data_IF_134180958362
#
_entry.id   IF_134180958362
#
_cell.length_a   1.000
_cell.length_b   1.000
_cell.length_c   1.000
_cell.angle_alpha   90.00
_cell.angle_beta   90.00
_cell.angle_gamma   90.00
#
_symmetry.space_group_name_H-M   'P 1'
#
loop_
_entity.id
_entity.type
_entity.pdbx_description
1 polymer ?
#
# COMPACT_ATOMS: atom_id res chain seq x y z
N UNK A 1 -39.89 38.49 52.78
CA UNK A 1 -38.81 38.26 51.79
C UNK A 1 -39.39 36.38 51.89
N UNK A 2 -39.85 36.35 50.65
CA UNK A 2 -40.17 34.59 50.61
C UNK A 2 -38.74 34.29 49.96
N UNK A 3 -38.41 33.10 50.83
CA UNK A 3 -36.79 32.27 51.01
C UNK A 3 -37.45 31.43 49.30
N UNK A 4 -36.74 31.69 48.27
CA UNK A 4 -37.09 30.48 46.98
C UNK A 4 -36.00 29.70 47.06
N UNK A 5 -36.66 28.76 46.94
CA UNK A 5 -35.91 27.02 47.32
C UNK A 5 -36.24 26.38 46.03
N UNK A 6 -34.92 26.12 45.60
CA UNK A 6 -34.85 24.93 44.69
C UNK A 6 -34.92 23.45 45.43
N UNK A 7 -35.78 22.36 44.68
CA UNK A 7 -36.04 21.37 45.36
C UNK A 7 -35.87 20.49 44.18
N UNK A 8 -34.95 19.29 44.12
CA UNK A 8 -34.97 18.40 43.80
C UNK A 8 -34.85 17.14 44.26
N UNK A 9 -36.06 16.14 43.06
CA UNK A 9 -36.58 14.69 44.01
C UNK A 9 -36.01 14.20 42.80
N UNK A 10 -35.41 12.73 43.06
CA UNK A 10 -35.27 11.58 42.05
C UNK A 10 -36.22 10.73 42.30
N UNK A 11 -36.76 10.67 41.40
CA UNK A 11 -38.26 9.58 40.83
C UNK A 11 -37.47 8.61 40.07
N UNK A 12 -36.92 7.45 40.28
CA UNK A 12 -36.66 6.72 39.89
C UNK A 12 -37.42 5.63 39.49
N UNK A 13 -38.11 5.47 37.93
CA UNK A 13 -39.05 4.59 37.98
C UNK A 13 -37.95 3.12 37.26
N UNK A 14 -37.84 2.48 38.32
CA UNK A 14 -37.38 1.00 38.15
C UNK A 14 -38.60 0.65 38.38
N UNK A 15 -38.95 -0.32 37.59
CA UNK A 15 -40.38 -1.43 38.06
C UNK A 15 -40.24 -2.08 39.14
N UNK A 16 -41.11 -1.72 40.34
CA UNK A 16 -41.03 -2.32 41.63
C UNK A 16 -40.48 -1.88 43.28
N UNK A 17 -41.95 -1.17 43.74
CA UNK A 17 -41.46 -0.94 44.81
C UNK A 17 -40.85 0.64 45.63
N UNK A 18 -41.35 1.25 45.70
CA UNK A 18 -41.42 2.21 46.73
C UNK A 18 -41.01 2.25 48.35
N UNK A 19 -40.32 3.56 48.44
CA UNK A 19 -40.80 4.46 49.67
C UNK A 19 -40.04 5.56 50.06
N UNK A 20 -41.30 6.79 50.07
CA UNK A 20 -40.85 8.06 49.53
C UNK A 20 -40.56 8.46 50.97
N UNK A 21 -39.31 9.01 51.48
CA UNK A 21 -39.51 9.77 52.47
C UNK A 21 -38.87 11.42 52.10
N UNK A 22 -39.95 12.64 52.54
CA UNK A 22 -39.53 14.04 52.36
C UNK A 22 -38.61 14.49 53.42
N UNK A 23 -37.72 14.98 52.87
CA UNK A 23 -36.88 15.70 54.05
C UNK A 23 -36.40 16.99 53.60
N UNK A 24 -36.63 17.82 54.57
CA UNK A 24 -37.00 19.61 54.66
C UNK A 24 -35.59 19.74 54.33
N UNK A 25 -34.83 20.48 54.05
CA UNK A 25 -33.41 20.82 53.81
C UNK A 25 -33.31 22.14 53.83
N UNK A 26 -32.43 22.98 54.58
CA UNK A 26 -32.07 24.28 55.79
C UNK A 26 -31.06 25.10 54.68
N UNK A 27 -31.91 26.47 54.43
CA UNK A 27 -31.20 27.62 53.30
C UNK A 27 -29.48 27.49 53.51
N UNK A 28 -28.69 27.61 52.46
CA UNK A 28 -27.71 27.99 52.80
C UNK A 28 -26.14 27.07 52.28
N UNK A 29 -26.17 26.03 51.86
CA UNK A 29 -25.10 25.02 51.34
C UNK A 29 -25.73 24.74 50.01
N UNK A 30 -24.12 24.26 49.27
CA UNK A 30 -24.62 23.54 48.00
C UNK A 30 -24.21 21.89 48.58
N UNK A 31 -25.21 20.96 48.40
CA UNK A 31 -25.65 19.99 48.69
C UNK A 31 -25.45 19.52 47.17
N UNK A 32 -24.82 18.30 47.05
CA UNK A 32 -24.92 17.03 46.66
C UNK A 32 -26.12 16.12 46.87
N UNK A 33 -26.96 16.23 45.68
CA UNK A 33 -27.95 15.89 45.77
C UNK A 33 -28.41 14.88 45.01
N UNK A 34 -28.20 13.59 45.19
CA UNK A 34 -28.27 12.09 44.46
C UNK A 34 -27.52 11.99 43.70
N UNK A 35 -26.83 10.90 42.93
CA UNK A 35 -26.84 10.50 42.44
C UNK A 35 -27.62 9.05 41.18
N UNK A 36 -26.86 9.77 40.05
CA UNK A 36 -27.49 8.93 38.74
C UNK A 36 -26.35 7.93 38.24
N UNK A 37 -26.93 6.74 38.48
CA UNK A 37 -26.29 5.52 38.01
C UNK A 37 -26.84 4.62 36.69
N UNK A 38 -26.01 4.83 36.04
CA UNK A 38 -26.04 3.96 34.60
C UNK A 38 -25.24 2.48 34.67
N UNK A 39 -25.85 1.43 33.60
CA UNK A 39 -24.66 0.56 33.50
C UNK A 39 -23.89 0.86 31.86
N UNK A 40 -22.83 -0.13 32.05
CA UNK A 40 -22.22 -0.09 31.14
C UNK A 40 -22.73 0.04 29.46
N UNK A 41 -24.07 -0.44 29.05
CA UNK A 41 -24.43 -0.24 28.14
C UNK A 41 -24.98 1.53 27.59
N UNK A 42 -25.15 2.32 28.91
CA UNK A 42 -25.80 3.27 28.83
C UNK A 42 -27.16 3.44 29.05
N UNK A 43 -27.91 3.99 28.67
CA UNK A 43 -29.21 4.80 28.18
C UNK A 43 -29.64 6.10 28.94
N UNK A 44 -30.96 5.49 29.08
CA UNK A 44 -31.80 7.17 30.01
C UNK A 44 -32.27 7.14 31.37
N UNK A 45 -32.36 7.75 31.66
CA UNK A 45 -32.71 8.23 33.05
C UNK A 45 -33.43 9.68 33.00
N UNK A 46 -34.70 9.64 34.37
CA UNK A 46 -35.38 10.82 34.87
C UNK A 46 -34.50 11.78 35.46
N UNK A 47 -34.07 12.81 35.99
CA UNK A 47 -34.16 13.53 36.70
C UNK A 47 -35.45 14.68 36.84
N UNK A 48 -35.45 14.57 37.95
CA UNK A 48 -36.96 15.63 38.82
C UNK A 48 -36.62 17.10 39.73
N UNK A 49 -36.63 17.37 39.61
CA UNK A 49 -36.93 18.89 40.32
C UNK A 49 -37.67 20.07 40.00
N UNK A 50 -37.88 20.51 41.12
CA UNK A 50 -38.84 21.70 41.32
C UNK A 50 -38.34 22.96 41.76
N UNK A 51 -38.42 24.28 40.62
CA UNK A 51 -38.45 25.58 40.72
C UNK A 51 -39.52 26.32 40.27
N UNK A 52 -39.49 27.64 40.86
CA UNK A 52 -40.19 28.87 40.52
C UNK A 52 -39.49 29.77 39.78
N UNK A 53 -38.06 29.65 39.15
CA UNK A 53 -37.15 30.24 38.54
C UNK A 53 -36.82 29.84 37.49
N UNK A 54 -35.94 30.54 36.26
CA UNK A 54 -35.63 30.00 35.06
C UNK A 54 -34.54 29.20 35.07
N UNK A 55 -34.56 28.07 34.68
CA UNK A 55 -33.54 27.32 35.10
C UNK A 55 -32.50 26.88 33.26
N UNK A 56 -30.97 26.40 33.74
CA UNK A 56 -30.53 26.23 32.83
C UNK A 56 -30.08 24.40 33.40
N UNK A 57 -29.74 23.55 32.35
CA UNK A 57 -28.72 22.27 33.11
C UNK A 57 -28.06 21.90 31.68
N UNK A 58 -27.15 21.61 32.51
CA UNK A 58 -25.45 21.21 31.90
C UNK A 58 -25.15 20.11 32.20
N UNK A 59 -24.47 19.16 31.03
CA UNK A 59 -23.16 17.87 31.17
C UNK A 59 -22.10 18.61 31.43
N UNK A 60 -21.28 18.47 32.00
CA UNK A 60 -19.53 18.46 32.06
C UNK A 60 -18.64 17.71 30.76
N UNK A 61 -19.79 16.78 30.33
CA UNK A 61 -19.10 15.30 29.52
C UNK A 61 -19.73 15.11 28.04
N UNK A 62 -19.55 15.37 27.42
CA UNK A 62 -20.28 14.95 25.81
C UNK A 62 -20.90 13.83 25.85
N UNK A 63 -20.60 12.48 27.01
CA UNK A 63 -20.85 11.14 26.74
C UNK A 63 -22.00 11.08 27.29
N UNK A 64 -22.71 12.13 28.12
CA UNK A 64 -24.01 12.46 29.01
C UNK A 64 -24.62 13.82 28.86
N UNK A 65 -25.77 13.36 27.78
CA UNK A 65 -26.72 14.20 27.75
C UNK A 65 -27.95 14.79 27.82
N UNK A 66 -28.39 15.62 28.06
CA UNK A 66 -29.85 16.27 28.88
C UNK A 66 -30.95 16.60 27.56
N UNK A 67 -31.86 16.57 27.89
CA UNK A 67 -32.94 16.92 27.19
C UNK A 67 -34.39 17.52 28.62
N UNK A 68 -35.02 18.47 28.13
CA UNK A 68 -34.28 19.91 27.93
C UNK A 68 -33.44 20.38 28.68
N UNK A 69 -32.08 21.11 28.01
CA UNK A 69 -31.36 21.68 28.77
C UNK A 69 -31.92 23.15 29.57
N UNK A 70 -32.78 23.48 29.10
CA UNK A 70 -33.60 24.74 29.58
C UNK A 70 -35.05 24.91 30.32
N UNK A 71 -35.41 25.61 31.13
CA UNK A 71 -36.82 26.30 30.67
C UNK A 71 -37.64 26.96 32.31
N UNK A 72 -38.68 27.10 31.96
CA UNK A 72 -39.07 28.25 32.93
C UNK A 72 -39.59 28.16 33.95
N UNK A 73 -39.54 28.55 35.22
CA UNK A 73 -40.16 28.42 36.53
C UNK A 73 -41.17 28.03 36.36
N UNK A 74 -42.24 26.97 36.80
CA UNK A 74 -43.21 27.08 37.22
C UNK A 74 -43.87 26.39 38.64
N UNK A 75 -44.62 27.50 39.58
CA UNK A 75 -44.85 27.14 40.80
C UNK A 75 -45.59 25.98 40.99
N UNK A 76 -44.98 25.29 42.24
CA UNK A 76 -45.80 24.04 42.31
C UNK A 76 -46.03 23.10 41.52
N UNK A 77 -44.94 22.99 40.49
CA UNK A 77 -44.52 21.65 39.70
C UNK A 77 -43.21 21.13 38.89
N UNK A 78 -43.29 20.23 38.97
CA UNK A 78 -41.69 19.43 38.88
C UNK A 78 -41.73 19.77 37.41
N UNK A 79 -40.32 20.05 37.19
CA UNK A 79 -39.51 20.10 35.82
C UNK A 79 -38.74 18.25 35.43
N UNK A 80 -38.99 17.92 34.25
CA UNK A 80 -38.31 16.76 34.39
C UNK A 80 -37.24 16.31 33.31
N UNK A 81 -36.19 16.83 33.56
CA UNK A 81 -35.40 16.14 32.25
C UNK A 81 -34.83 14.92 31.97
N UNK A 82 -34.74 14.43 30.88
CA UNK A 82 -33.99 13.16 30.47
C UNK A 82 -32.30 13.61 30.27
N UNK A 83 -31.88 12.60 31.28
CA UNK A 83 -30.41 12.02 30.84
C UNK A 83 -29.98 11.25 30.17
N UNK A 84 -29.42 10.83 29.02
CA UNK A 84 -28.84 10.04 28.13
C UNK A 84 -27.13 9.77 28.13
N UNK A 85 -26.58 8.85 28.45
CA UNK A 85 -25.83 8.21 28.62
C UNK A 85 -25.41 7.45 27.67
N UNK A 86 -24.34 7.80 26.68
CA UNK A 86 -23.35 6.97 25.38
C UNK A 86 -23.14 5.71 26.49
N UNK A 87 -22.56 4.50 25.46
CA UNK A 87 -22.35 3.37 26.38
C UNK A 87 -21.25 3.61 26.87
N UNK A 88 -20.54 2.78 27.64
CA UNK A 88 -19.13 2.72 28.23
C UNK A 88 -18.40 1.90 27.39
N UNK A 89 -17.79 1.98 26.70
CA UNK A 89 -16.84 1.29 25.80
C UNK A 89 -15.87 1.15 26.05
N UNK A 90 -14.90 1.71 27.21
CA UNK A 90 -13.74 1.47 27.90
C UNK A 90 -13.78 0.78 29.17
N UNK A 91 -12.61 0.35 30.02
CA UNK A 91 -11.86 -0.80 30.73
C UNK A 91 -12.78 0.16 32.17
N UNK A 92 -12.76 1.20 32.30
CA UNK A 92 -12.86 1.56 33.46
C UNK A 92 -14.22 2.22 33.77
N UNK A 93 -14.90 2.21 34.65
CA UNK A 93 -16.06 3.01 35.00
C UNK A 93 -15.85 4.57 35.29
N UNK A 94 -16.89 5.12 34.98
CA UNK A 94 -16.74 6.77 34.35
C UNK A 94 -17.50 7.65 35.17
N UNK A 95 -17.35 8.76 35.15
CA UNK A 95 -18.62 9.53 35.79
C UNK A 95 -17.96 10.87 35.70
N UNK A 96 -19.57 11.83 35.66
CA UNK A 96 -19.67 13.13 35.44
C UNK A 96 -20.58 13.73 36.29
N UNK A 97 -20.80 15.65 35.79
CA UNK A 97 -21.58 16.33 37.08
C UNK A 97 -22.72 16.66 35.74
N UNK A 98 -24.44 16.72 36.55
CA UNK A 98 -25.20 17.49 35.62
C UNK A 98 -25.30 18.81 36.68
N UNK A 99 -25.34 20.03 36.01
CA UNK A 99 -25.37 21.03 36.79
C UNK A 99 -26.51 21.98 36.36
N UNK A 100 -27.28 22.09 37.47
CA UNK A 100 -29.08 22.88 37.42
C UNK A 100 -28.52 23.93 37.66
N UNK A 101 -28.99 25.03 36.81
CA UNK A 101 -28.43 26.53 37.66
C UNK A 101 -29.96 27.37 37.67
N UNK A 102 -30.16 28.10 38.54
CA UNK A 102 -31.28 29.33 38.31
C UNK A 102 -30.40 30.44 38.84
N UNK A 103 -31.35 31.37 38.47
CA UNK A 103 -30.18 32.96 39.09
C UNK A 103 -29.85 32.74 40.42
N UNK A 104 -30.62 32.35 41.02
CA UNK A 104 -29.52 31.86 43.04
C UNK A 104 -29.77 31.02 43.24
N UNK A 105 -29.39 30.01 42.54
CA UNK A 105 -28.74 28.61 43.00
C UNK A 105 -28.38 27.66 41.97
N UNK A 106 -27.33 27.04 42.38
CA UNK A 106 -26.85 25.67 41.69
C UNK A 106 -26.92 24.62 41.81
N UNK A 107 -27.28 23.54 41.55
CA UNK A 107 -27.55 22.16 42.38
C UNK A 107 -26.54 21.31 40.75
N UNK A 108 -25.49 20.28 42.03
CA UNK A 108 -25.20 19.60 41.49
C UNK A 108 -25.61 17.80 41.13
N UNK A 109 -25.36 17.02 40.31
CA UNK A 109 -25.85 15.76 40.44
C UNK A 109 -25.00 14.51 39.47
N UNK A 110 -24.36 13.74 40.38
CA UNK A 110 -23.22 13.06 40.16
C UNK A 110 -24.09 11.87 39.29
N UNK A 111 -23.14 12.06 38.20
CA UNK A 111 -23.49 10.54 37.16
C UNK A 111 -22.77 9.82 37.46
N UNK A 112 -22.95 8.32 37.54
CA UNK A 112 -21.67 7.35 37.52
C UNK A 112 -22.48 6.53 36.08
N UNK A 113 -21.75 5.60 35.61
CA UNK A 113 -21.15 4.48 34.64
C UNK A 113 -20.38 3.42 34.65
N UNK A 114 -21.21 2.89 35.18
CA UNK A 114 -19.76 1.01 34.37
C UNK A 114 -19.79 0.87 33.75
N UNK A 115 -18.52 -0.14 33.47
CA UNK A 115 -18.02 -0.66 32.50
C UNK A 115 -18.88 -1.69 31.30
N UNK A 116 -18.99 -1.89 30.35
CA UNK A 116 -19.27 -3.06 30.07
C UNK A 116 -18.61 -3.87 29.82
N UNK A 117 -19.36 -5.07 30.27
CA UNK A 117 -18.84 -6.46 30.52
C UNK A 117 -17.93 -6.87 29.46
N UNK A 118 -16.43 -7.30 29.51
CA UNK A 118 -15.78 -7.70 28.45
C UNK A 118 -14.61 -6.97 28.04
N UNK A 119 -14.08 -7.32 26.78
CA UNK A 119 -12.80 -5.97 26.42
C UNK A 119 -13.21 -5.12 25.63
N UNK A 120 -12.21 -3.94 25.44
CA UNK A 120 -12.34 -2.92 24.55
C UNK A 120 -11.17 -2.76 23.44
N UNK A 121 -11.46 -2.32 22.04
CA UNK A 121 -10.78 -2.35 20.88
C UNK A 121 -10.46 -1.21 20.86
N UNK A 122 -9.75 -0.27 20.94
CA UNK A 122 -9.52 0.78 20.38
C UNK A 122 -9.26 1.14 18.64
N UNK A 123 -9.04 0.05 18.13
CA UNK A 123 -9.00 0.34 16.48
C UNK A 123 -9.50 -1.41 16.23
N UNK A 124 -10.01 -1.47 14.98
CA UNK A 124 -11.11 -2.72 14.52
C UNK A 124 -10.17 -3.00 13.08
N UNK A 125 -9.79 -2.05 12.80
CA UNK A 125 -8.73 -2.38 11.21
C UNK A 125 -7.33 -1.21 11.10
N UNK A 126 -6.25 -2.22 11.27
CA UNK A 126 -4.58 -2.03 11.42
C UNK A 126 -4.31 -2.52 10.50
N UNK A 127 -3.40 -0.67 9.63
CA UNK A 127 -3.12 -1.06 7.84
C UNK A 127 -1.45 -1.40 8.20
N UNK A 128 -0.76 -1.81 7.95
CA UNK A 128 0.83 -1.80 8.04
C UNK A 128 1.22 -1.73 6.14
N UNK A 129 2.90 -1.38 6.14
CA UNK A 129 3.03 -1.78 5.14
C UNK A 129 3.69 -2.98 4.22
N UNK A 130 4.47 -3.25 3.34
CA UNK A 130 4.70 -3.77 2.44
C UNK A 130 5.74 -5.13 3.15
N UNK A 131 6.59 -4.05 3.88
CA UNK A 131 8.12 -4.89 4.49
C UNK A 131 7.34 -6.07 5.56
N UNK A 132 8.46 -6.51 6.42
CA UNK A 132 8.23 -7.81 7.48
C UNK A 132 8.34 -6.74 8.04
N UNK A 133 7.47 -6.75 9.25
CA UNK A 133 7.55 -6.37 10.46
C UNK A 133 6.66 -6.72 11.93
N UNK A 134 7.12 -5.81 12.97
CA UNK A 134 6.14 -6.21 13.99
C UNK A 134 5.36 -5.12 14.75
N UNK A 135 4.07 -5.07 15.31
CA UNK A 135 3.54 -4.45 15.69
C UNK A 135 2.77 -4.96 16.41
N UNK A 136 2.20 -3.41 17.62
CA UNK A 136 1.04 -4.24 18.81
C UNK A 136 -0.44 -3.72 18.18
N UNK A 137 -1.12 -4.46 18.77
CA UNK A 137 -2.51 -4.01 19.13
C UNK A 137 -3.11 -4.05 20.54
N UNK A 138 -3.14 -3.04 20.68
CA UNK A 138 -3.66 -2.39 22.62
C UNK A 138 -5.07 -2.66 22.57
N UNK A 139 -5.37 -3.78 23.69
CA UNK A 139 -6.55 -3.43 23.89
C UNK A 139 -6.53 -4.20 25.91
N UNK A 140 -7.86 -3.35 26.33
CA UNK A 140 -7.75 -3.60 27.62
C UNK A 140 -9.35 -4.24 27.55
N UNK A 141 -9.43 -4.56 29.30
CA UNK A 141 -10.31 -5.89 29.66
C UNK A 141 -10.32 -6.31 30.94
N UNK A 142 -11.83 -6.53 31.40
CA UNK A 142 -12.23 -6.62 32.57
C UNK A 142 -12.35 -7.88 32.41
N UNK A 143 -12.84 -8.99 31.78
CA UNK A 143 -12.68 -10.54 32.02
C UNK A 143 -12.04 -11.27 31.27
N UNK A 144 -11.73 -12.57 31.90
CA UNK A 144 -10.69 -13.35 30.46
C UNK A 144 -11.21 -13.37 29.01
N UNK A 145 -10.14 -13.02 28.14
CA UNK A 145 -10.43 -13.09 26.67
C UNK A 145 -9.65 -14.26 25.71
N UNK A 146 -9.90 -14.58 25.00
CA UNK A 146 -9.33 -15.55 23.78
C UNK A 146 -9.67 -14.83 22.89
N UNK A 147 -8.28 -15.25 22.08
CA UNK A 147 -7.76 -14.60 20.53
C UNK A 147 -7.17 -15.36 20.01
N UNK A 148 -7.59 -15.58 18.83
CA UNK A 148 -7.49 -16.42 17.55
C UNK A 148 -7.43 -15.81 16.66
N UNK A 149 -6.21 -16.21 15.61
CA UNK A 149 -6.33 -15.97 14.76
C UNK A 149 -6.30 -16.63 13.34
N UNK A 150 -7.05 -16.20 12.40
CA UNK A 150 -7.51 -16.57 11.33
C UNK A 150 -6.84 -17.87 10.10
N UNK A 151 -7.02 -18.87 10.22
CA UNK A 151 -6.04 -20.43 9.16
C UNK A 151 -5.84 -19.54 8.35
N UNK A 152 -6.48 -18.83 7.37
CA UNK A 152 -5.68 -18.16 5.95
C UNK A 152 -4.87 -17.33 6.32
N UNK A 153 -4.69 -16.45 7.85
CA UNK A 153 -3.27 -15.53 7.39
C UNK A 153 -2.01 -16.26 8.30
N UNK A 154 -2.19 -17.28 8.79
CA UNK A 154 -1.26 -17.84 9.44
C UNK A 154 0.44 -18.02 8.68
N UNK A 155 0.26 -18.34 7.43
CA UNK A 155 1.64 -18.15 6.66
C UNK A 155 2.16 -16.74 6.85
N UNK A 156 1.44 -15.68 6.65
CA UNK A 156 2.22 -14.04 6.68
C UNK A 156 1.72 -13.29 7.97
N UNK A 157 0.41 -13.41 9.30
CA UNK A 157 0.59 -13.01 9.79
C UNK A 157 0.88 -14.14 10.99
N UNK A 158 1.84 -13.55 12.16
CA UNK A 158 1.88 -14.43 13.19
C UNK A 158 1.76 -13.45 14.78
N UNK A 159 1.13 -14.45 16.02
CA UNK A 159 1.27 -13.76 17.28
C UNK A 159 2.74 -13.82 17.51
N UNK A 160 3.41 -13.03 18.50
CA UNK A 160 4.26 -12.89 18.90
C UNK A 160 4.18 -13.12 20.59
N UNK A 161 4.78 -14.61 21.13
CA UNK A 161 4.57 -14.26 23.06
C UNK A 161 4.71 -13.15 23.22
N UNK A 162 3.93 -12.82 24.22
CA UNK A 162 4.65 -12.01 25.29
C UNK A 162 4.85 -12.68 26.70
N UNK A 163 6.22 -12.10 26.95
CA UNK A 163 6.44 -12.26 28.01
C UNK A 163 5.90 -11.64 29.82
N UNK A 164 5.66 -10.78 29.31
CA UNK A 164 5.15 -9.72 30.20
C UNK A 164 3.58 -9.39 30.19
N UNK A 165 2.43 -9.30 31.09
CA UNK A 165 1.41 -8.83 31.30
C UNK A 165 1.62 -7.36 31.42
N UNK A 166 0.88 -6.87 30.82
CA UNK A 166 0.85 -5.09 31.13
C UNK A 166 -0.96 -4.69 31.01
N UNK A 167 -1.32 -3.45 31.76
CA UNK A 167 -2.52 -3.31 31.59
C UNK A 167 -2.30 -1.83 31.47
N UNK A 168 -2.76 -1.29 30.09
CA UNK A 168 -3.68 -2.19 28.91
C UNK A 168 -2.80 -3.16 28.62
N UNK A 169 -3.40 -4.53 28.43
CA UNK A 169 -2.77 -5.53 27.32
C UNK A 169 -2.44 -4.85 25.90
N UNK A 170 -1.26 -5.31 25.94
CA UNK A 170 -0.69 -5.22 24.16
C UNK A 170 -0.31 -6.42 23.65
N UNK A 171 -1.15 -7.32 22.58
CA UNK A 171 -0.89 -8.82 21.48
C UNK A 171 0.13 -7.54 20.44
N UNK A 172 1.47 -8.39 20.65
CA UNK A 172 1.92 -8.19 19.44
C UNK A 172 1.94 -9.01 18.22
N UNK A 173 2.00 -8.75 17.07
CA UNK A 173 1.81 -9.57 15.59
C UNK A 173 2.84 -8.91 15.59
N UNK A 174 3.52 -10.12 14.07
CA UNK A 174 4.67 -9.93 13.08
C UNK A 174 3.84 -10.13 11.62
N UNK A 175 3.89 -9.25 10.63
CA UNK A 175 3.60 -10.15 9.30
C UNK A 175 5.11 -9.99 8.13
N UNK A 176 5.02 -10.91 7.66
CA UNK A 176 6.14 -11.04 6.45
C UNK A 176 6.17 -10.14 5.39
N UNK A 177 7.40 -10.16 4.62
CA UNK A 177 7.16 -9.46 3.66
C UNK A 177 5.74 -9.10 2.62
N UNK A 178 5.16 -8.68 2.27
CA UNK A 178 4.11 -8.62 1.14
C UNK A 178 4.72 -8.02 -0.27
N UNK A 179 4.91 -8.88 -0.96
CA UNK A 179 5.43 -8.71 -2.62
C UNK A 179 4.57 -8.72 -3.37
N UNK A 180 3.36 -9.11 -3.49
CA UNK A 180 2.09 -9.16 -3.96
C UNK A 180 0.44 -8.49 -3.60
N UNK A 181 -0.54 -8.83 -3.99
CA UNK A 181 -1.53 -7.93 -3.91
C UNK A 181 -1.69 -8.07 -2.35
N UNK A 182 -2.73 -6.94 -1.86
CA UNK A 182 -2.85 -6.42 -0.96
C UNK A 182 -3.57 -7.67 0.00
N UNK A 183 -3.02 -8.08 1.22
CA UNK A 183 -3.78 -9.11 1.84
C UNK A 183 -4.47 -8.79 3.23
N UNK A 184 -5.39 -8.89 3.65
CA UNK A 184 -6.31 -9.12 4.40
C UNK A 184 -6.17 -10.42 5.43
N UNK A 185 -6.03 -10.01 6.88
CA UNK A 185 -5.99 -11.59 7.95
C UNK A 185 -6.82 -10.56 9.15
N UNK A 186 -7.65 -11.81 10.03
CA UNK A 186 -8.67 -11.34 10.62
C UNK A 186 -8.26 -11.62 12.61
N UNK A 187 -7.94 -11.31 13.51
CA UNK A 187 -8.16 -11.91 14.68
C UNK A 187 -9.07 -11.63 15.36
N UNK A 188 -9.63 -12.45 15.85
CA UNK A 188 -10.84 -12.80 16.98
C UNK A 188 -10.66 -12.34 18.28
N UNK A 189 -11.33 -11.56 19.32
CA UNK A 189 -11.51 -11.17 20.24
C UNK A 189 -12.61 -11.70 21.07
N UNK A 190 -12.66 -12.78 22.06
CA UNK A 190 -13.61 -13.50 22.60
C UNK A 190 -13.70 -13.34 23.88
N UNK A 191 -14.82 -13.11 24.69
CA UNK A 191 -15.33 -13.02 25.85
C UNK A 191 -16.52 -13.82 26.07
N UNK A 192 -16.58 -13.60 27.43
CA UNK A 192 -18.29 -14.34 27.69
C UNK A 192 -19.30 -13.76 26.99
N UNK A 193 -19.16 -12.55 27.25
CA UNK A 193 -20.17 -11.74 26.71
C UNK A 193 -19.95 -10.76 25.85
N UNK A 194 -18.64 -10.61 25.15
CA UNK A 194 -18.36 -9.94 23.69
C UNK A 194 -17.61 -10.66 23.00
N UNK A 195 -17.88 -10.77 21.21
CA UNK A 195 -16.53 -10.94 20.58
C UNK A 195 -16.52 -9.49 19.49
N UNK A 196 -15.51 -9.67 19.02
CA UNK A 196 -15.11 -8.47 17.94
C UNK A 196 -14.32 -9.11 17.22
N UNK A 197 -13.71 -8.55 16.13
CA UNK A 197 -12.80 -8.79 15.39
C UNK A 197 -12.05 -8.10 14.67
N UNK A 198 -10.80 -7.92 14.94
CA UNK A 198 -9.54 -6.73 14.01
C UNK A 198 -9.16 -7.26 13.02
N UNK A 199 -9.06 -6.55 12.05
CA UNK A 199 -8.88 -6.39 10.69
C UNK A 199 -7.41 -5.73 10.05
N UNK A 200 -6.21 -6.55 9.96
CA UNK A 200 -4.89 -6.54 9.53
C UNK A 200 -5.14 -6.67 8.18
N UNK A 201 -4.48 -5.57 7.79
CA UNK A 201 -4.31 -4.74 5.96
C UNK A 201 -3.06 -4.50 5.79
N UNK A 202 -2.35 -5.48 5.18
CA UNK A 202 -1.45 -5.30 4.38
C UNK A 202 -1.28 -4.78 3.05
N UNK A 203 -0.71 -3.90 2.69
CA UNK A 203 -1.00 -3.26 1.68
C UNK A 203 -0.24 -3.90 0.46
N UNK A 204 -0.83 -3.62 -1.34
CA UNK A 204 -0.25 -4.37 -1.82
C UNK A 204 1.50 -4.06 -2.16
N UNK A 205 2.40 -4.48 -2.95
CA UNK A 205 3.73 -3.83 -3.49
C UNK A 205 3.47 -3.71 -4.99
N UNK A 206 2.77 -2.59 -5.41
CA UNK A 206 2.98 -2.63 -6.71
C UNK A 206 3.89 -1.48 -7.28
N UNK A 207 3.76 -1.48 -8.34
CA UNK A 207 5.06 -1.13 -9.17
C UNK A 207 4.68 -0.01 -9.91
N UNK A 208 5.53 1.25 -9.84
CA UNK A 208 4.78 2.29 -10.58
C UNK A 208 4.76 2.14 -11.91
N UNK A 209 3.81 2.28 -12.92
CA UNK A 209 4.26 2.20 -14.35
C UNK A 209 3.17 3.36 -14.50
N UNK A 210 4.17 5.00 -15.03
CA UNK A 210 3.32 6.25 -15.15
C UNK A 210 2.81 6.01 -16.71
N UNK A 211 3.28 5.23 -17.81
CA UNK A 211 2.60 5.40 -18.76
C UNK A 211 1.36 4.64 -19.42
N UNK A 212 0.56 5.17 -19.28
CA UNK A 212 -1.10 4.91 -19.19
C UNK A 212 -1.46 3.86 -19.90
N UNK A 213 -0.47 3.51 -21.07
CA UNK A 213 -0.39 2.57 -22.96
C UNK A 213 0.41 0.84 -22.17
N UNK A 214 1.44 1.48 -21.77
CA UNK A 214 2.29 0.56 -21.01
C UNK A 214 2.03 -0.23 -19.51
N UNK A 215 0.92 0.24 -18.98
CA UNK A 215 0.63 0.21 -17.87
C UNK A 215 -0.42 -1.09 -18.57
N UNK A 216 -1.52 -0.46 -19.22
CA UNK A 216 -2.51 -1.23 -20.15
C UNK A 216 -1.91 -2.43 -20.51
N UNK A 217 -0.86 -2.39 -21.30
CA UNK A 217 -0.29 -3.75 -22.19
C UNK A 217 0.26 -4.39 -20.39
N UNK A 218 0.66 -3.88 -19.56
CA UNK A 218 1.56 -4.90 -18.85
C UNK A 218 0.25 -5.48 -17.51
N UNK A 219 -1.04 -4.96 -17.55
CA UNK A 219 -2.09 -5.08 -16.87
C UNK A 219 -2.87 -6.69 -17.84
N UNK A 220 -2.64 -6.42 -19.04
CA UNK A 220 -3.60 -7.66 -19.96
C UNK A 220 -2.50 -9.17 -20.27
N UNK A 221 -0.97 -8.81 -19.68
CA UNK A 221 -0.30 -9.69 -19.53
C UNK A 221 0.35 -10.71 -18.43
N UNK A 222 0.47 -9.51 -17.58
CA UNK A 222 1.34 -9.97 -16.08
C UNK A 222 0.01 -9.93 -14.97
N UNK A 223 -0.66 -9.27 -15.05
CA UNK A 223 -1.64 -9.33 -13.80
C UNK A 223 -2.35 -10.16 -13.79
N UNK A 224 -1.41 -11.61 -13.02
CA UNK A 224 -2.12 -12.82 -12.73
C UNK A 224 -3.45 -12.65 -11.88
N UNK A 225 -3.69 -12.50 -10.50
CA UNK A 225 -4.19 -12.27 -9.68
C UNK A 225 -5.94 -11.41 -9.82
N UNK A 226 -5.77 -10.42 -11.46
CA UNK A 226 -6.78 -9.44 -11.51
C UNK A 226 -7.05 -8.47 -10.44
N UNK A 227 -6.48 -7.78 -9.99
CA UNK A 227 -6.44 -6.82 -9.12
C UNK A 227 -6.54 -5.83 -9.55
N UNK A 228 -5.71 -5.71 -10.79
CA UNK A 228 -5.96 -4.00 -11.44
C UNK A 228 -4.75 -3.81 -11.54
N UNK A 229 -3.41 -4.09 -10.60
CA UNK A 229 -2.19 -3.27 -10.03
C UNK A 229 -1.28 -4.08 -10.71
N UNK A 230 -0.04 -4.37 -10.75
CA UNK A 230 1.14 -5.17 -11.69
C UNK A 230 2.48 -4.64 -9.65
N UNK A 231 2.08 -5.89 -9.01
CA UNK A 231 2.88 -6.19 -7.89
C UNK A 231 3.99 -6.79 -8.32
N UNK A 232 4.82 -6.46 -7.62
CA UNK A 232 6.54 -6.79 -7.30
C UNK A 232 6.82 -8.20 -7.78
N UNK A 233 6.36 -9.48 -7.64
CA UNK A 233 6.38 -11.12 -7.67
C UNK A 233 5.75 -11.03 -8.99
N UNK A 234 4.63 -10.48 -9.58
CA UNK A 234 4.12 -10.56 -11.06
C UNK A 234 5.15 -9.81 -11.92
N UNK A 235 5.81 -8.98 -11.63
CA UNK A 235 7.01 -8.56 -12.75
C UNK A 235 8.34 -8.88 -12.92
N UNK A 236 8.28 -9.54 -11.87
CA UNK A 236 9.87 -10.93 -11.66
C UNK A 236 9.11 -11.83 -12.15
N UNK A 237 7.73 -11.96 -12.54
CA UNK A 237 7.72 -13.62 -12.37
C UNK A 237 7.74 -13.70 -14.61
N UNK A 238 7.81 -12.25 -14.71
CA UNK A 238 7.65 -12.08 -16.43
C UNK A 238 8.51 -12.67 -17.07
N UNK A 239 8.61 -13.28 -18.25
CA UNK A 239 9.98 -13.97 -19.10
C UNK A 239 9.76 -13.31 -20.57
N UNK A 240 8.52 -13.09 -20.76
CA UNK A 240 8.90 -12.29 -22.22
C UNK A 240 7.78 -11.37 -22.50
N UNK A 241 8.67 -9.81 -22.73
CA UNK A 241 7.58 -8.50 -23.25
C UNK A 241 7.75 -8.55 -24.37
N UNK A 242 6.52 -7.96 -24.98
CA UNK A 242 6.07 -8.00 -26.62
C UNK A 242 5.21 -6.77 -26.78
N UNK A 243 5.65 -6.04 -27.23
CA UNK A 243 5.00 -4.91 -27.65
C UNK A 243 5.19 -4.67 -29.13
N UNK A 244 3.80 -4.03 -29.88
CA UNK A 244 3.14 -4.07 -30.60
C UNK A 244 3.16 -2.89 -31.06
N UNK A 245 2.54 -2.10 -32.29
CA UNK A 245 2.53 -0.92 -32.74
C UNK A 245 0.81 -0.29 -32.01
N UNK A 246 0.25 -1.11 -31.96
CA UNK A 246 -1.31 -0.77 -31.51
C UNK A 246 -0.84 0.08 -29.94
N UNK A 247 -0.09 -0.23 -29.15
CA UNK A 247 0.49 1.00 -28.26
C UNK A 247 1.05 2.02 -28.31
N UNK A 248 0.14 2.64 -27.98
CA UNK A 248 1.06 4.28 -28.27
C UNK A 248 2.02 4.78 -26.69
N UNK A 249 3.30 3.91 -26.71
CA UNK A 249 4.22 4.19 -25.42
C UNK A 249 4.91 4.49 -25.67
N UNK A 250 5.07 5.96 -24.42
CA UNK A 250 6.17 6.53 -24.73
C UNK A 250 7.24 6.75 -23.71
N UNK A 251 7.03 6.22 -22.75
CA UNK A 251 7.79 5.37 -21.31
C UNK A 251 7.86 4.09 -21.41
N UNK A 252 8.78 3.52 -20.90
CA UNK A 252 8.92 2.17 -20.00
C UNK A 252 9.03 2.22 -18.47
N UNK A 253 8.61 3.71 -18.19
CA UNK A 253 9.63 3.23 -17.05
C UNK A 253 8.58 2.43 -15.64
N UNK A 254 9.04 1.70 -14.71
CA UNK A 254 8.55 0.08 -14.07
C UNK A 254 9.18 -0.92 -14.66
N UNK A 255 9.24 -1.01 -16.28
CA UNK A 255 10.40 -2.03 -16.73
C UNK A 255 11.04 -2.71 -15.77
N UNK A 256 11.88 -2.07 -15.59
CA UNK A 256 13.50 -2.00 -14.56
C UNK A 256 12.97 -3.13 -13.32
N UNK A 257 11.60 -3.26 -12.99
CA UNK A 257 10.98 -4.33 -11.80
C UNK A 257 10.95 -6.03 -12.81
N UNK A 258 10.99 -5.92 -13.62
CA UNK A 258 10.58 -6.75 -14.69
C UNK A 258 12.02 -7.79 -14.95
N UNK A 259 12.92 -7.97 -14.08
CA UNK A 259 14.02 -8.70 -13.93
C UNK A 259 13.91 -9.74 -14.22
N UNK A 260 12.75 -10.88 -14.55
CA UNK A 260 12.81 -12.13 -14.66
C UNK A 260 12.79 -12.13 -16.02
N UNK A 261 12.90 -10.94 -17.07
CA UNK A 261 12.98 -11.06 -18.29
C UNK A 261 13.94 -11.90 -19.21
N UNK A 262 13.42 -12.67 -19.76
CA UNK A 262 14.49 -13.59 -21.07
C UNK A 262 14.22 -13.03 -22.13
N UNK A 263 13.03 -12.45 -23.14
CA UNK A 263 13.12 -12.01 -24.21
C UNK A 263 12.35 -10.72 -24.34
N UNK A 264 12.96 -9.78 -25.23
CA UNK A 264 12.26 -8.09 -25.33
C UNK A 264 12.20 -8.56 -26.71
N UNK A 265 10.70 -7.80 -27.20
CA UNK A 265 10.01 -8.02 -28.29
C UNK A 265 9.88 -6.57 -28.65
N UNK A 266 10.24 -5.67 -29.16
CA UNK A 266 9.54 -4.25 -29.74
C UNK A 266 9.37 -3.66 -30.58
N UNK A 267 8.08 -3.82 -31.42
CA UNK A 267 7.64 -2.93 -32.21
C UNK A 267 7.17 -1.54 -32.21
N UNK A 268 8.08 -0.86 -32.51
CA UNK A 268 7.60 0.82 -32.08
C UNK A 268 7.10 1.51 -33.45
N UNK A 269 6.72 2.83 -32.73
CA UNK A 269 5.90 3.58 -33.88
C UNK A 269 6.03 5.01 -33.16
N UNK A 270 6.95 5.06 -32.32
CA UNK A 270 7.33 6.71 -31.90
C UNK A 270 8.76 5.99 -30.93
N UNK A 271 8.92 6.93 -30.56
CA UNK A 271 10.42 7.57 -29.05
C UNK A 271 9.75 6.67 -27.82
N UNK A 272 10.48 5.42 -27.62
CA UNK A 272 10.26 5.29 -25.87
C UNK A 272 11.04 5.79 -25.31
N UNK A 273 10.72 6.76 -24.48
CA UNK A 273 12.25 6.86 -23.14
C UNK A 273 12.31 5.77 -22.19
N UNK A 274 13.44 5.84 -21.63
CA UNK A 274 13.33 4.93 -20.35
C UNK A 274 14.28 3.74 -20.73
N UNK A 275 14.02 3.23 -21.70
CA UNK A 275 14.56 2.25 -22.59
C UNK A 275 15.88 1.06 -21.98
N UNK A 276 16.10 0.36 -20.63
CA UNK A 276 17.00 0.11 -20.47
C UNK A 276 17.15 -0.70 -20.21
N UNK A 277 18.42 -1.47 -20.52
CA UNK A 277 18.66 -3.39 -20.80
C UNK A 277 19.36 -3.94 -19.63
N UNK A 278 19.83 -3.18 -18.76
CA UNK A 278 20.72 -3.47 -17.59
C UNK A 278 20.35 -3.85 -16.34
N UNK A 279 18.38 -3.66 -16.22
CA UNK A 279 18.43 -4.69 -14.90
C UNK A 279 18.05 -6.09 -15.79
N UNK A 280 17.83 -6.70 -16.89
CA UNK A 280 17.21 -8.10 -17.13
C UNK A 280 18.83 -8.84 -17.34
N UNK A 281 19.17 -9.56 -15.83
CA UNK A 281 20.06 -10.20 -15.82
C UNK A 281 20.10 -12.18 -16.25
N UNK A 282 19.11 -11.74 -16.88
CA UNK A 282 18.23 -13.90 -17.67
C UNK A 282 18.12 -12.90 -18.91
N UNK A 283 18.11 -12.42 -19.66
CA UNK A 283 17.85 -11.45 -20.94
C UNK A 283 18.80 -12.49 -21.96
N UNK A 284 18.24 -13.06 -23.08
CA UNK A 284 18.62 -14.29 -24.01
C UNK A 284 18.33 -13.40 -25.19
N UNK A 285 17.12 -12.92 -25.24
CA UNK A 285 17.10 -12.11 -26.77
C UNK A 285 16.56 -10.41 -26.87
N UNK A 286 16.64 -9.83 -27.82
CA UNK A 286 16.14 -8.27 -27.83
C UNK A 286 15.73 -8.65 -29.15
N UNK A 287 14.46 -8.32 -29.69
CA UNK A 287 13.96 -7.91 -30.76
C UNK A 287 13.56 -6.04 -30.88
N UNK A 288 14.23 -5.87 -31.56
CA UNK A 288 13.56 -4.15 -31.89
C UNK A 288 13.65 -4.15 -33.43
N UNK A 289 12.22 -2.87 -33.74
CA UNK A 289 12.30 -2.66 -34.79
C UNK A 289 11.32 -1.29 -34.88
N UNK A 290 11.77 -0.54 -36.09
CA UNK A 290 11.14 0.90 -35.98
C UNK A 290 11.36 1.65 -34.84
N UNK A 291 12.30 1.63 -34.06
CA UNK A 291 12.89 2.53 -32.68
C UNK A 291 13.60 3.74 -33.13
N UNK A 292 13.27 4.31 -31.99
CA UNK A 292 14.09 5.50 -31.44
C UNK A 292 13.91 5.24 -29.78
N UNK A 293 15.15 5.09 -29.69
CA UNK A 293 15.61 4.94 -27.80
C UNK A 293 16.91 5.43 -27.45
N UNK A 294 16.64 5.61 -26.32
CA UNK A 294 18.12 6.53 -25.68
C UNK A 294 19.59 6.20 -25.83
N UNK A 295 19.41 4.74 -25.44
CA UNK A 295 21.14 3.68 -24.60
C UNK A 295 20.78 2.23 -24.98
N UNK A 296 21.74 2.06 -25.67
CA UNK A 296 22.18 0.30 -26.24
C UNK A 296 23.39 -0.42 -25.62
N UNK A 297 22.92 -0.24 -24.08
CA UNK A 297 23.98 -0.87 -23.32
C UNK A 297 23.85 -1.76 -22.89
N UNK A 298 24.16 -3.45 -23.41
CA UNK A 298 24.10 -4.93 -22.74
C UNK A 298 25.18 -5.35 -22.07
N UNK A 299 26.06 -4.65 -21.92
CA UNK A 299 27.02 -5.00 -21.19
C UNK A 299 26.93 -6.10 -19.25
N UNK A 300 26.08 -5.82 -19.08
CA UNK A 300 25.05 -6.87 -17.81
C UNK A 300 24.60 -7.50 -18.42
N UNK A 301 23.97 -8.10 -19.58
CA UNK A 301 23.39 -9.07 -19.85
C UNK A 301 24.02 -10.42 -20.53
N UNK A 302 24.89 -10.92 -19.41
CA UNK A 302 25.75 -11.80 -19.49
C UNK A 302 25.49 -12.95 -20.07
N UNK A 303 24.16 -13.47 -20.20
CA UNK A 303 23.69 -14.58 -20.60
C UNK A 303 22.47 -14.60 -22.42
N UNK A 304 23.01 -13.10 -22.41
CA UNK A 304 22.25 -12.46 -23.91
C UNK A 304 22.71 -13.12 -25.10
N UNK A 305 22.20 -13.83 -26.02
CA UNK A 305 22.70 -15.06 -27.14
C UNK A 305 21.99 -14.10 -28.89
N UNK A 306 21.16 -13.11 -28.52
CA UNK A 306 20.83 -12.21 -30.08
C UNK A 306 20.44 -11.38 -29.29
N UNK A 307 20.78 -10.33 -30.40
CA UNK A 307 20.61 -9.18 -30.59
C UNK A 307 20.06 -8.77 -32.05
N UNK A 308 18.55 -8.38 -32.21
CA UNK A 308 18.24 -7.98 -33.05
C UNK A 308 17.58 -6.56 -33.58
N UNK A 309 17.78 -5.74 -34.38
CA UNK A 309 17.54 -4.25 -34.32
C UNK A 309 16.98 -4.07 -36.14
N UNK A 310 15.99 -3.33 -36.70
CA UNK A 310 15.57 -2.80 -37.86
C UNK A 310 15.29 -1.82 -36.97
N UNK A 311 15.74 -0.91 -38.48
CA UNK A 311 15.31 0.69 -38.64
C UNK A 311 15.17 1.28 -37.42
N UNK A 312 16.53 0.93 -36.54
CA UNK A 312 16.45 1.52 -35.16
C UNK A 312 17.35 2.89 -34.81
N UNK A 313 17.03 3.42 -34.22
CA UNK A 313 17.88 4.87 -34.21
C UNK A 313 18.45 5.32 -32.77
N UNK A 314 19.40 5.34 -32.31
CA UNK A 314 20.07 5.36 -31.34
C UNK A 314 21.09 6.09 -30.88
N UNK A 315 21.29 7.37 -30.52
CA UNK A 315 22.38 8.45 -30.23
C UNK A 315 23.73 7.88 -29.61
N UNK A 316 23.59 6.83 -28.92
CA UNK A 316 23.96 6.47 -28.12
C UNK A 316 24.96 4.83 -28.82
N UNK A 317 26.51 4.87 -28.67
CA UNK A 317 27.22 3.55 -29.36
C UNK A 317 26.23 2.19 -28.97
N UNK A 318 26.02 1.29 -29.82
CA UNK A 318 25.94 -0.21 -29.37
C UNK A 318 26.77 -0.56 -28.29
N UNK A 319 26.84 -0.81 -27.23
CA UNK A 319 27.74 -1.83 -26.51
C UNK A 319 26.98 -2.86 -25.77
N UNK A 320 27.92 -3.94 -26.35
CA UNK A 320 27.77 -5.24 -26.19
C UNK A 320 29.32 -6.33 -25.68
N UNK A 321 30.14 -5.39 -25.31
CA UNK A 321 31.31 -5.46 -24.86
C UNK A 321 31.27 -7.15 -23.74
N UNK A 322 31.82 -7.78 -23.80
CA UNK A 322 32.24 -8.99 -22.86
C UNK A 322 31.20 -9.90 -22.93
N UNK A 323 30.12 -9.92 -23.86
CA UNK A 323 28.83 -10.72 -23.94
C UNK A 323 29.47 -12.18 -24.91
N UNK A 324 29.93 -12.59 -23.94
CA UNK A 324 30.64 -14.51 -24.43
C UNK A 324 29.91 -14.96 -24.75
N UNK A 325 28.49 -15.19 -24.68
CA UNK A 325 27.36 -16.39 -24.95
C UNK A 325 26.36 -15.23 -26.07
N UNK A 326 26.68 -13.83 -26.91
CA UNK A 326 26.63 -13.35 -27.79
C UNK A 326 26.36 -14.19 -29.10
N UNK A 327 25.70 -14.87 -29.87
CA UNK A 327 25.79 -15.61 -31.12
C UNK A 327 25.60 -15.29 -32.14
N UNK A 328 24.56 -14.40 -32.15
CA UNK A 328 23.77 -13.56 -33.00
C UNK A 328 23.68 -12.17 -33.15
N UNK A 329 24.42 -11.20 -33.90
CA UNK A 329 24.00 -10.19 -34.19
C UNK A 329 23.37 -9.37 -35.65
N UNK A 330 22.38 -8.83 -35.71
CA UNK A 330 21.96 -8.53 -36.85
C UNK A 330 21.43 -7.02 -36.38
N UNK A 331 22.34 -6.15 -37.11
CA UNK A 331 21.37 -4.73 -37.02
C UNK A 331 21.37 -4.69 -38.90
N UNK A 332 20.16 -4.27 -39.13
CA UNK A 332 19.97 -3.92 -40.83
C UNK A 332 18.86 -2.27 -40.37
N UNK A 333 19.29 -1.29 -41.52
CA UNK A 333 19.00 -0.45 -41.79
C UNK A 333 19.00 1.06 -40.25
N UNK A 334 19.91 0.80 -39.70
CA UNK A 334 20.07 1.15 -37.93
C UNK A 334 21.26 2.35 -38.03
N UNK A 335 21.17 3.21 -37.20
CA UNK A 335 21.77 4.25 -37.59
C UNK A 335 22.66 4.30 -36.32
N UNK A 336 23.62 3.37 -35.87
CA UNK A 336 24.76 3.31 -34.90
C UNK A 336 25.69 3.43 -35.62
N UNK A 337 26.91 4.90 -34.70
CA UNK A 337 28.08 5.54 -35.81
C UNK A 337 28.87 4.15 -34.83
N UNK A 338 28.43 3.73 -33.92
CA UNK A 338 29.89 3.05 -33.21
C UNK A 338 28.95 1.30 -32.93
N UNK A 339 29.80 0.27 -32.80
CA UNK A 339 29.25 -0.79 -32.45
C UNK A 339 30.75 -1.52 -31.37
N UNK A 340 30.28 -1.82 -30.33
CA UNK A 340 31.28 -2.39 -28.95
C UNK A 340 31.15 -3.65 -28.96
N UNK A 341 32.30 -4.60 -29.96
CA UNK A 341 32.33 -5.89 -29.68
C UNK A 341 33.30 -6.59 -29.02
N UNK A 342 33.82 -6.04 -28.44
CA UNK A 342 35.21 -6.37 -27.61
C UNK A 342 34.94 -7.66 -26.59
N UNK A 343 35.45 -9.05 -26.76
CA UNK A 343 35.34 -9.92 -26.22
C UNK A 343 34.25 -10.57 -26.45
N UNK A 344 33.14 -10.67 -27.54
CA UNK A 344 32.30 -11.38 -27.73
C UNK A 344 32.22 -12.58 -29.20
N UNK A 345 33.42 -13.22 -28.19
CA UNK A 345 33.68 -14.51 -28.35
C UNK A 345 32.85 -15.59 -28.94
N UNK A 346 31.64 -15.48 -28.83
CA UNK A 346 30.51 -16.39 -28.67
C UNK A 346 30.13 -16.24 -30.30
N UNK A 347 30.25 -14.99 -30.84
CA UNK A 347 29.74 -14.56 -32.12
C UNK A 347 29.61 -15.51 -33.38
N UNK A 348 28.60 -15.88 -34.15
CA UNK A 348 28.67 -16.59 -35.25
C UNK A 348 27.95 -16.50 -36.49
N UNK A 349 26.97 -15.24 -35.51
CA UNK A 349 26.10 -15.05 -37.01
C UNK A 349 26.46 -13.47 -36.87
N UNK A 350 26.56 -12.61 -37.97
CA UNK A 350 26.82 -10.67 -37.86
C UNK A 350 26.15 -10.73 -39.35
N UNK A 351 25.21 -9.70 -38.97
CA UNK A 351 24.68 -9.08 -39.81
C UNK A 351 24.82 -7.55 -39.94
N UNK A 352 25.34 -6.85 -40.18
CA UNK A 352 25.23 -5.06 -40.32
C UNK A 352 25.10 -4.46 -41.64
N UNK A 353 23.73 -4.19 -42.23
CA UNK A 353 23.17 -4.41 -43.25
C UNK A 353 23.03 -3.08 -43.44
N UNK A 354 23.07 -2.76 -44.63
CA UNK A 354 22.13 -1.43 -45.25
C UNK A 354 22.08 0.32 -43.72
N UNK A 355 23.49 -0.20 -43.37
CA UNK A 355 23.41 1.04 -42.27
C UNK A 355 24.70 2.32 -42.97
N UNK A 356 23.95 3.85 -42.22
CA UNK A 356 24.20 4.90 -42.87
C UNK A 356 26.00 5.28 -42.29
N UNK A 357 25.73 4.79 -41.01
CA UNK A 357 26.58 5.72 -40.27
C UNK A 357 27.60 5.14 -39.85
N UNK A 358 27.89 3.64 -39.73
CA UNK A 358 29.05 2.91 -39.42
C UNK A 358 30.12 3.18 -40.30
N UNK A 359 31.24 3.04 -40.02
CA UNK A 359 32.93 3.48 -40.40
C UNK A 359 33.70 2.47 -40.27
N UNK A 360 33.62 1.77 -39.30
CA UNK A 360 34.67 0.51 -38.60
C UNK A 360 33.62 -0.13 -38.31
N UNK A 361 34.09 -1.59 -38.12
CA UNK A 361 33.50 -2.96 -37.53
C UNK A 361 34.26 -4.02 -36.98
N UNK A 362 34.99 -3.88 -35.59
CA UNK A 362 35.73 -4.71 -35.16
C UNK A 362 35.24 -5.82 -34.48
N UNK A 363 35.32 -7.70 -35.66
CA UNK A 363 34.53 -8.53 -35.05
C UNK A 363 36.38 -9.32 -34.53
N UNK A 364 37.18 -8.60 -34.66
CA UNK A 364 38.67 -9.63 -33.77
C UNK A 364 38.54 -10.60 -32.95
N UNK A 365 38.25 -10.07 -31.86
CA UNK A 365 37.54 -11.06 -30.94
C UNK A 365 36.59 -12.58 -31.24
N UNK A 366 36.16 -12.13 -32.71
CA UNK A 366 34.70 -13.29 -32.88
C UNK A 366 35.08 -13.98 -33.61
N UNK A 367 36.25 -15.20 -33.04
CA UNK A 367 36.85 -16.44 -33.50
C UNK A 367 36.22 -17.35 -34.22
N UNK A 368 34.97 -17.88 -33.62
CA UNK A 368 33.84 -18.83 -34.29
C UNK A 368 32.79 -18.16 -35.14
N UNK A 369 33.07 -16.77 -35.59
CA UNK A 369 32.27 -16.25 -36.78
C UNK A 369 32.17 -17.18 -38.07
N UNK A 370 30.84 -17.36 -38.35
CA UNK A 370 30.29 -18.16 -39.13
C UNK A 370 29.58 -17.69 -40.38
N UNK A 371 29.03 -16.38 -40.21
CA UNK A 371 28.76 -16.04 -41.14
C UNK A 371 28.50 -14.46 -41.02
N UNK A 372 29.16 -13.45 -41.86
CA UNK A 372 29.07 -12.16 -42.01
C UNK A 372 28.56 -11.70 -42.86
N UNK A 373 27.62 -10.65 -43.32
CA UNK A 373 27.17 -9.66 -43.93
C UNK A 373 27.12 -8.44 -43.61
N UNK A 374 27.84 -7.41 -44.61
CA UNK A 374 27.40 -5.80 -44.69
C UNK A 374 27.95 -5.52 -45.48
N UNK A 375 26.72 -5.99 -46.19
CA UNK A 375 26.44 -4.97 -47.53
C UNK A 375 25.19 -4.17 -47.64
N UNK A 376 25.59 -3.25 -48.39
CA UNK A 376 24.99 -1.74 -48.68
C UNK A 376 25.27 -0.86 -47.60
N UNK A 377 25.95 -0.47 -46.91
CA UNK A 377 26.82 -0.09 -45.71
C UNK A 377 27.92 0.89 -46.50
N UNK A 378 27.31 2.70 -47.21
CA UNK A 378 27.99 2.78 -47.91
C UNK A 378 29.27 3.69 -47.19
N UNK A 379 29.44 3.73 -46.12
CA UNK A 379 30.02 4.55 -45.34
C UNK A 379 31.05 3.64 -44.54
N UNK A 380 31.12 2.15 -44.41
CA UNK A 380 31.80 1.06 -43.61
C UNK A 380 32.86 0.76 -44.67
N UNK A 381 34.14 1.62 -44.39
CA UNK A 381 35.47 1.23 -44.58
C UNK A 381 36.34 -0.08 -44.29
N UNK A 382 36.27 -0.37 -43.14
CA UNK A 382 37.22 -1.16 -42.46
C UNK A 382 36.47 -2.31 -41.86
N UNK A 383 36.54 -3.63 -42.15
CA UNK A 383 36.18 -4.98 -41.06
C UNK A 383 37.56 -5.32 -40.46
N UNK A 384 37.91 -5.64 -39.20
CA UNK A 384 38.43 -6.58 -38.75
C UNK A 384 38.19 -7.57 -38.34
N UNK A 385 38.99 -8.66 -39.07
CA UNK A 385 38.44 -10.35 -39.12
C UNK A 385 39.93 -11.17 -37.92
N UNK A 386 39.53 -11.98 -37.14
CA UNK A 386 40.41 -13.33 -36.98
C UNK A 386 39.59 -14.40 -37.62
N UNK A 387 38.62 -14.79 -37.22
CA UNK A 387 37.75 -16.03 -38.07
C UNK A 387 37.77 -15.77 -39.97
N UNK A 388 37.87 -16.84 -40.44
CA UNK A 388 37.56 -17.03 -41.97
C UNK A 388 36.01 -17.25 -41.90
N UNK A 389 35.25 -16.41 -41.96
CA UNK A 389 33.58 -16.95 -41.89
C UNK A 389 33.69 -17.40 -43.41
N UNK A 390 32.86 -18.80 -43.16
CA UNK A 390 32.18 -19.59 -44.44
C UNK A 390 31.31 -18.86 -45.25
N UNK A 391 30.24 -17.83 -44.72
CA UNK A 391 29.73 -16.90 -46.02
C UNK A 391 30.11 -15.11 -45.34
N UNK A 392 30.69 -14.76 -46.68
CA UNK A 392 30.97 -13.48 -46.36
C UNK A 392 30.48 -12.65 -47.24
N UNK A 393 29.76 -11.65 -47.20
CA UNK A 393 29.04 -10.50 -47.78
C UNK A 393 29.26 -9.18 -47.66
N UNK A 394 29.98 -8.55 -48.28
CA UNK A 394 30.61 -7.23 -48.59
C UNK A 394 30.65 -6.80 -50.07
N UNK A 395 30.71 -5.22 -49.77
CA UNK A 395 30.87 -4.42 -51.57
C UNK A 395 32.46 -4.32 -51.45
N UNK A 396 33.50 -4.80 -52.09
CA UNK A 396 34.94 -4.82 -51.87
C UNK A 396 35.47 -3.39 -52.90
N UNK A 397 34.42 -2.20 -53.23
CA UNK A 397 34.38 -0.99 -53.60
C UNK A 397 34.50 -0.23 -52.25
N UNK A 398 33.80 -0.23 -51.36
CA UNK A 398 33.75 0.63 -50.29
C UNK A 398 34.44 0.21 -49.31
N UNK A 399 34.34 -1.55 -48.68
CA UNK A 399 34.97 -1.88 -47.74
C UNK A 399 36.08 -2.73 -47.84
N UNK A 400 36.87 -2.54 -47.15
CA UNK A 400 38.40 -3.47 -46.99
C UNK A 400 38.47 -4.37 -45.37
N UNK A 401 38.20 -5.40 -45.66
CA UNK A 401 38.33 -6.68 -44.83
C UNK A 401 40.23 -6.88 -44.33
N UNK A 402 40.09 -6.40 -43.29
CA UNK A 402 41.41 -6.69 -42.48
C UNK A 402 41.70 -7.49 -41.68
N UNK A 403 41.78 -9.19 -41.90
CA UNK A 403 42.98 -9.66 -40.89
C UNK A 403 43.64 -9.65 -39.89
N UNK A 404 43.50 -10.01 -38.59
CA UNK A 404 44.47 -10.13 -37.70
C UNK A 404 45.23 -11.43 -36.78
N UNK A 405 46.12 -11.10 -36.43
CA UNK A 405 46.62 -12.46 -35.89
C UNK A 405 46.08 -12.55 -34.63
#
# INVERSE_FOLDING_TARGET
MSHKTLFVFLLVLVGAFSCSTKKEIPSGQSEMVESLSFEGTGGSRELVFSTDEQWEASSVEEWCRIYPSSGSGRILKDHVITVVCDPNEGPDDRGCFIIVRTPTQSVHVQVYQGTQTGFYLPETEIRVSTAAQAFPVSYSFNEPVSIELSEECEPWLQMIPSTRSMTPATLMLSVSENRSAKRTGTISFVSNHKSETVTIVQVADDIPIPDDSFRYHCLQSFDLDGDGHISRNEAEAARELSLFYSYRIWSVSGMEYFTGLERIKIYFDNHIANLDFRPFKHLRSVFLDDGLFDMADFTQNDVLSSIVMYDCQCPDPLNATGLTALTTLSLTRSSFEHIFLKGCTGLKEVVVAANNAIQELDLSDAVNLQTLNCLYDPNLKTVYLKAHPEKLEYDPAITTIVYVE
#
